data_IF_173772791721
#
_entry.id   IF_173772791721
#
_cell.length_a   1.000
_cell.length_b   1.000
_cell.length_c   1.000
_cell.angle_alpha   90.00
_cell.angle_beta   90.00
_cell.angle_gamma   90.00
#
_symmetry.space_group_name_H-M   'P 1'
#
loop_
_entity.id
_entity.type
_entity.pdbx_description
1 polymer ?
#
# COMPACT_ATOMS: atom_id res chain seq x y z
N UNK A 1 16.06 -2.71 4.58
CA UNK A 1 15.12 -2.51 3.40
C UNK A 1 14.99 -1.53 3.72
N UNK A 2 14.57 -0.95 2.47
CA UNK A 2 14.02 1.08 2.07
C UNK A 2 12.88 1.07 1.26
N UNK A 3 11.64 1.82 2.16
CA UNK A 3 10.68 1.88 1.59
C UNK A 3 10.89 3.58 1.52
N UNK A 4 10.85 4.41 0.45
CA UNK A 4 11.16 5.22 -0.24
C UNK A 4 9.80 6.22 0.54
N UNK A 5 9.37 7.75 0.31
CA UNK A 5 8.22 8.06 1.03
C UNK A 5 7.21 7.87 0.57
N UNK A 6 7.40 8.21 -1.01
CA UNK A 6 6.79 7.86 -2.42
C UNK A 6 5.58 6.26 -1.54
N UNK A 7 6.60 5.26 -1.82
CA UNK A 7 6.00 4.32 -1.40
C UNK A 7 4.81 4.12 0.19
N UNK A 8 5.97 4.95 1.32
CA UNK A 8 4.74 5.16 2.23
C UNK A 8 3.44 5.77 2.52
N UNK A 9 3.27 7.01 1.25
CA UNK A 9 2.52 8.18 1.45
C UNK A 9 1.26 7.25 0.40
N UNK A 10 1.78 6.36 -0.46
CA UNK A 10 1.33 5.12 -1.00
C UNK A 10 0.36 4.28 -0.54
N UNK A 11 1.31 3.91 0.51
CA UNK A 11 0.38 2.49 1.46
C UNK A 11 -0.69 2.73 1.98
N UNK A 12 -0.47 4.18 2.85
CA UNK A 12 -1.36 5.23 3.68
C UNK A 12 -2.63 5.60 2.98
N UNK A 13 -2.34 6.17 1.42
CA UNK A 13 -3.55 5.89 0.91
C UNK A 13 -4.31 5.05 0.24
N UNK A 14 -3.64 3.71 0.19
CA UNK A 14 -4.38 2.77 -0.56
C UNK A 14 -5.24 2.27 0.69
N UNK A 15 -4.79 2.02 1.72
CA UNK A 15 -4.98 1.58 3.21
C UNK A 15 -6.24 2.49 3.62
N UNK A 16 -6.26 3.87 3.43
CA UNK A 16 -7.65 4.32 3.84
C UNK A 16 -8.54 4.37 2.70
N UNK A 17 -8.22 4.60 1.31
CA UNK A 17 -9.37 4.25 0.56
C UNK A 17 -9.65 3.48 0.33
N UNK A 18 -9.10 2.12 0.87
CA UNK A 18 -9.16 0.37 0.46
C UNK A 18 -9.73 0.15 -1.22
N UNK A 19 -8.78 0.78 -1.66
CA UNK A 19 -8.74 0.69 -3.26
C UNK A 19 -7.26 1.38 -3.85
N UNK A 20 -6.46 0.65 -4.47
CA UNK A 20 -5.58 0.94 -4.66
C UNK A 20 -5.45 1.68 -6.09
N UNK A 21 -6.48 1.83 -6.68
CA UNK A 21 -6.97 2.71 -7.83
C UNK A 21 -7.00 4.23 -7.45
N UNK A 22 -8.11 4.21 -6.49
CA UNK A 22 -7.70 5.54 -5.48
C UNK A 22 -6.61 5.69 -4.66
N UNK A 23 -6.17 4.91 -4.24
CA UNK A 23 -5.12 5.25 -3.25
C UNK A 23 -3.68 5.60 -4.59
N UNK A 24 -3.68 5.42 -5.62
CA UNK A 24 -2.93 5.79 -6.69
C UNK A 24 -3.22 6.84 -7.74
N UNK A 25 -4.61 7.63 -7.05
CA UNK A 25 -5.25 9.12 -7.61
C UNK A 25 -4.66 9.84 -6.55
N UNK A 26 -4.74 9.52 -5.33
CA UNK A 26 -4.52 9.98 -4.16
C UNK A 26 -3.00 10.34 -4.31
N UNK A 27 -2.02 9.67 -4.81
CA UNK A 27 -1.00 9.92 -4.75
C UNK A 27 -0.17 10.39 -5.88
N UNK A 28 -1.01 10.69 -6.82
CA UNK A 28 -0.83 11.58 -8.33
C UNK A 28 0.35 10.45 -9.02
N UNK A 29 -0.27 8.77 -8.62
CA UNK A 29 0.72 7.53 -9.50
C UNK A 29 -0.39 7.46 -10.77
N UNK A 30 0.14 6.56 -11.87
CA UNK A 30 -0.05 5.65 -12.70
C UNK A 30 -0.76 4.25 -11.80
N UNK A 31 -2.18 3.61 -12.02
CA UNK A 31 -2.16 2.35 -11.33
C UNK A 31 -1.35 1.50 -11.50
N UNK A 32 -0.54 1.29 -12.48
CA UNK A 32 0.49 0.31 -12.98
C UNK A 32 1.69 0.69 -11.94
N UNK A 33 1.68 1.44 -11.49
CA UNK A 33 3.05 1.97 -10.75
C UNK A 33 3.03 2.18 -9.58
N UNK A 34 1.71 2.42 -8.78
CA UNK A 34 1.19 1.95 -7.74
C UNK A 34 0.84 0.44 -7.62
N UNK A 35 0.36 -0.37 -8.32
CA UNK A 35 0.37 -1.75 -7.83
C UNK A 35 2.00 -2.07 -7.69
N UNK A 36 2.87 -1.85 -8.45
CA UNK A 36 3.90 -2.42 -8.94
C UNK A 36 4.83 -2.36 -7.79
N UNK A 37 4.50 -1.00 -6.94
CA UNK A 37 5.12 0.05 -5.60
C UNK A 37 4.69 -1.41 -4.47
N UNK A 38 3.72 -1.53 -4.98
CA UNK A 38 2.59 -2.39 -3.78
C UNK A 38 3.48 -4.09 -3.63
N UNK A 39 3.33 -4.09 -4.94
CA UNK A 39 3.90 -5.75 -5.11
C UNK A 39 5.71 -5.65 -4.20
N UNK A 40 6.40 -4.46 -5.05
CA UNK A 40 7.57 -4.60 -4.37
C UNK A 40 8.02 -4.95 -2.71
N UNK A 41 7.16 -3.78 -2.18
CA UNK A 41 7.12 -3.83 -0.53
C UNK A 41 6.32 -5.29 -0.06
N UNK A 42 5.54 -6.04 -0.73
CA UNK A 42 5.54 -7.28 -0.13
C UNK A 42 6.45 -8.35 -0.45
N UNK A 43 7.08 -8.32 -1.51
CA UNK A 43 8.14 -9.06 -2.35
C UNK A 43 9.50 -8.61 -0.85
N UNK A 44 9.88 -7.60 -0.95
CA UNK A 44 10.74 -7.38 0.15
C UNK A 44 10.36 -7.86 1.58
N UNK A 45 9.19 -7.69 2.06
CA UNK A 45 8.58 -7.92 3.40
C UNK A 45 8.58 -9.79 3.53
N UNK A 46 8.36 -10.35 2.26
CA UNK A 46 7.86 -11.72 1.81
C UNK A 46 6.20 -12.05 2.89
N UNK A 47 5.90 -11.08 2.88
CA UNK A 47 4.32 -11.17 3.38
C UNK A 47 3.29 -10.37 2.52
N UNK A 48 2.43 -10.76 1.94
CA UNK A 48 1.20 -9.47 1.54
C UNK A 48 0.76 -8.73 2.82
N UNK A 49 0.57 -7.53 2.40
CA UNK A 49 -0.08 -6.56 3.19
C UNK A 49 -1.43 -6.10 2.77
N UNK A 50 -1.96 -6.52 1.53
CA UNK A 50 -3.46 -6.09 1.00
C UNK A 50 -3.91 -8.00 0.79
N UNK A 51 -4.70 -8.06 1.18
CA UNK A 51 -6.04 -8.64 0.49
C UNK A 51 -6.55 -8.70 0.00
N UNK A 52 -6.97 -9.03 -1.56
CA UNK A 52 -7.69 -8.47 -2.64
C UNK A 52 -9.13 -9.01 -2.36
N UNK A 53 -10.12 -7.88 -1.97
CA UNK A 53 -11.47 -8.35 -2.43
C UNK A 53 -12.31 -7.82 -3.63
N UNK A 54 -13.70 -8.47 -3.29
CA UNK A 54 -14.87 -7.99 -4.44
C UNK A 54 -14.40 -6.68 -5.25
N UNK A 55 -14.57 -5.64 -3.59
CA UNK A 55 -14.60 -4.49 -4.80
C UNK A 55 -13.58 -3.71 -3.51
N UNK A 56 -12.37 -4.23 -4.18
CA UNK A 56 -11.22 -3.37 -3.55
C UNK A 56 -10.52 -4.29 -2.50
N UNK A 57 -9.50 -3.83 -1.79
CA UNK A 57 -8.57 -4.49 -0.62
C UNK A 57 -9.06 -4.14 1.03
N UNK A 58 -8.01 -5.06 1.38
CA UNK A 58 -8.09 -4.96 2.86
C UNK A 58 -7.09 -5.12 3.56
N UNK A 59 -6.59 -4.53 4.41
CA UNK A 59 -5.52 -4.76 4.95
C UNK A 59 -5.25 -6.38 5.73
N UNK A 60 -3.79 -6.89 5.70
CA UNK A 60 -3.43 -7.99 6.27
C UNK A 60 -2.81 -7.60 8.01
N UNK A 61 -3.09 -8.44 8.24
CA UNK A 61 -2.16 -8.53 9.84
C UNK A 61 -0.77 -7.25 9.84
N UNK A 62 0.07 -8.01 8.75
CA UNK A 62 1.47 -7.25 8.19
C UNK A 62 1.03 -5.58 7.99
N UNK A 63 -0.10 -5.46 7.17
CA UNK A 63 -0.69 -4.53 6.36
C UNK A 63 -0.92 -3.99 7.29
N UNK A 64 -1.89 -4.12 8.25
CA UNK A 64 -1.92 -2.76 9.56
C UNK A 64 -1.07 -2.40 10.56
N UNK A 65 -0.08 -3.25 10.41
CA UNK A 65 1.56 -3.00 11.33
C UNK A 65 2.25 -1.76 10.65
N UNK A 66 2.42 -2.16 9.11
CA UNK A 66 2.82 -1.43 8.39
C UNK A 66 2.08 0.19 8.05
N UNK A 67 0.65 0.05 8.04
CA UNK A 67 -0.18 1.52 8.39
C UNK A 67 0.36 1.84 9.76
N UNK A 68 0.64 1.32 10.95
CA UNK A 68 0.70 2.13 12.35
C UNK A 68 2.37 2.47 11.85
N UNK A 69 3.41 1.85 11.52
CA UNK A 69 4.42 2.88 11.37
C UNK A 69 4.77 3.96 10.21
N UNK A 70 3.87 3.43 8.87
CA UNK A 70 3.99 4.55 8.09
C UNK A 70 3.18 6.30 8.56
N UNK A 71 2.50 5.70 9.79
CA UNK A 71 1.56 7.23 10.02
C UNK A 71 2.54 8.09 11.25
N UNK A 72 3.14 7.18 11.90
CA UNK A 72 4.06 7.82 12.72
C UNK A 72 5.66 8.56 11.83
N UNK A 73 5.79 8.60 10.73
CA UNK A 73 6.95 8.61 10.24
C UNK A 73 6.33 10.24 9.63
#
# INVERSE_FOLDING_TARGET
MHFDLVDMRLFVAVAEARSITHGAERSALALASASARIKGMEAALGVPLLERQRHGVRLTAAGESMLEHARIM
#
